data_IF_575639352032
#
_entry.id   IF_575639352032
#
_cell.length_a   1.000
_cell.length_b   1.000
_cell.length_c   1.000
_cell.angle_alpha   90.00
_cell.angle_beta   90.00
_cell.angle_gamma   90.00
#
_symmetry.space_group_name_H-M   'P 1'
#
loop_
_entity.id
_entity.type
_entity.pdbx_description
1 polymer ?
#
# COMPACT_ATOMS: atom_id res chain seq x y z
N UNK A 1 4.60 -7.86 7.56
CA UNK A 1 4.39 -6.63 8.97
C UNK A 1 5.61 -6.16 9.31
N UNK A 2 6.73 -6.59 10.42
CA UNK A 2 7.92 -5.55 10.71
C UNK A 2 8.83 -5.26 9.47
N UNK A 3 8.99 -6.51 9.09
CA UNK A 3 10.06 -6.60 7.72
C UNK A 3 9.45 -5.46 6.46
N UNK A 4 8.29 -4.86 6.50
CA UNK A 4 7.79 -3.74 5.65
C UNK A 4 7.97 -2.71 6.15
N UNK A 5 8.73 -2.75 7.38
CA UNK A 5 8.72 -0.94 8.43
C UNK A 5 10.19 -1.17 8.71
N UNK A 6 11.30 -2.06 8.12
CA UNK A 6 12.62 -2.73 9.22
C UNK A 6 12.32 -3.04 10.18
N UNK A 7 11.54 -3.16 11.08
CA UNK A 7 11.05 -3.08 12.27
C UNK A 7 11.48 -4.18 13.24
N UNK A 8 11.75 -4.07 14.24
CA UNK A 8 12.32 -5.10 15.52
C UNK A 8 11.44 -5.13 16.86
N UNK A 9 11.24 -6.07 17.56
CA UNK A 9 11.03 -5.90 18.58
C UNK A 9 11.89 -5.88 19.91
N UNK A 10 12.02 -5.25 20.58
CA UNK A 10 13.07 -5.08 21.62
C UNK A 10 12.44 -4.89 22.68
N UNK A 11 12.52 -5.84 23.89
CA UNK A 11 12.50 -5.84 25.35
C UNK A 11 12.91 -4.52 26.42
N UNK A 12 11.79 -4.10 26.54
CA UNK A 12 12.24 -3.04 27.37
C UNK A 12 13.10 -3.49 29.02
N UNK A 13 13.78 -2.58 29.80
CA UNK A 13 13.78 -3.01 30.71
C UNK A 13 12.94 -3.67 32.19
N UNK A 14 11.27 -2.74 31.94
CA UNK A 14 10.49 -2.93 32.76
C UNK A 14 9.72 -4.36 32.05
N UNK A 15 10.44 -5.09 31.23
CA UNK A 15 9.69 -6.74 31.36
C UNK A 15 8.21 -6.03 30.18
N UNK A 16 8.46 -5.17 29.52
CA UNK A 16 7.63 -4.79 28.87
C UNK A 16 8.43 -4.69 26.84
N UNK A 17 7.58 -4.44 26.11
CA UNK A 17 8.22 -4.88 24.70
C UNK A 17 8.20 -3.53 23.71
N UNK A 18 8.85 -2.70 23.22
CA UNK A 18 9.41 -1.66 22.55
C UNK A 18 9.37 -2.49 21.31
N UNK A 19 8.71 -1.53 20.31
CA UNK A 19 9.16 -1.49 18.53
C UNK A 19 10.28 -0.32 18.21
N UNK A 20 11.00 -0.58 17.57
CA UNK A 20 12.14 0.03 17.07
C UNK A 20 12.03 -0.37 15.50
N UNK A 21 12.05 0.80 14.86
CA UNK A 21 11.57 1.11 13.88
C UNK A 21 12.80 1.51 12.87
N UNK A 22 12.91 0.70 11.46
CA UNK A 22 14.51 0.74 10.92
C UNK A 22 15.01 2.40 10.47
N UNK A 23 15.78 3.01 11.32
CA UNK A 23 16.15 4.22 10.86
C UNK A 23 17.47 4.41 11.68
N UNK A 24 18.38 5.21 10.58
CA UNK A 24 19.63 5.00 10.86
C UNK A 24 20.21 6.05 12.45
N UNK A 25 20.97 5.84 13.58
CA UNK A 25 21.12 6.09 14.29
C UNK A 25 22.76 5.79 14.35
N UNK A 26 23.37 6.99 15.27
CA UNK A 26 25.24 6.73 14.86
C UNK A 26 25.20 5.74 16.28
N UNK A 27 25.76 4.76 16.70
CA UNK A 27 25.93 3.56 17.48
C UNK A 27 26.40 4.34 18.85
N UNK A 28 25.91 4.47 20.18
CA UNK A 28 26.52 5.26 21.32
C UNK A 28 27.34 3.88 21.73
N UNK A 29 26.80 2.81 22.13
CA UNK A 29 27.98 1.59 22.24
C UNK A 29 28.72 1.39 21.32
N UNK A 30 29.89 1.33 21.95
CA UNK A 30 31.05 1.42 21.64
C UNK A 30 32.41 0.01 21.97
N UNK A 31 31.93 -1.20 21.45
CA UNK A 31 32.83 -2.20 22.43
C UNK A 31 34.38 -2.12 21.87
N UNK A 32 35.14 -1.68 22.43
CA UNK A 32 36.96 -1.81 21.78
C UNK A 32 37.08 -3.43 22.38
N UNK A 33 38.67 -3.76 22.19
CA UNK A 33 39.33 -4.67 22.21
C UNK A 33 39.26 -5.56 23.52
N UNK A 34 39.30 -4.70 24.67
CA UNK A 34 39.03 -4.88 25.78
C UNK A 34 37.93 -5.39 26.78
N UNK A 35 36.76 -5.06 25.63
CA UNK A 35 35.28 -5.91 25.61
C UNK A 35 35.41 -7.58 25.09
N UNK A 36 36.33 -7.78 24.75
CA UNK A 36 36.09 -9.01 23.37
C UNK A 36 36.92 -9.55 24.24
N UNK A 37 36.57 -11.23 25.13
CA UNK A 37 36.80 -11.94 25.32
C UNK A 37 37.54 -13.15 24.19
N UNK A 38 36.54 -13.71 22.97
CA UNK A 38 36.59 -14.58 22.17
C UNK A 38 36.45 -14.15 20.73
N UNK A 39 36.22 -14.74 19.95
CA UNK A 39 35.54 -14.54 18.96
C UNK A 39 35.33 -15.95 17.99
N UNK A 40 34.46 -16.30 17.26
CA UNK A 40 33.92 -17.14 15.90
C UNK A 40 33.44 -16.79 15.00
N UNK A 41 33.86 -17.40 14.08
CA UNK A 41 33.57 -17.22 12.30
C UNK A 41 33.43 -15.83 11.82
N UNK A 42 34.42 -15.21 12.36
CA UNK A 42 34.73 -13.73 11.85
C UNK A 42 35.03 -13.73 10.49
N UNK A 43 34.47 -13.31 10.12
CA UNK A 43 34.80 -13.60 8.08
C UNK A 43 34.42 -11.57 7.80
N UNK A 44 35.59 -12.07 6.13
CA UNK A 44 35.24 -10.81 5.47
C UNK A 44 33.87 -10.95 4.38
N UNK A 45 33.00 -10.69 4.27
CA UNK A 45 31.79 -10.97 3.21
C UNK A 45 31.06 -12.19 4.05
N UNK A 46 29.77 -12.88 3.31
CA UNK A 46 29.73 -13.91 3.18
C UNK A 46 30.75 -15.22 2.32
N UNK A 47 29.76 -16.31 2.52
CA UNK A 47 30.02 -17.33 1.37
C UNK A 47 29.16 -17.01 -0.34
N UNK A 48 30.03 -17.09 -1.54
CA UNK A 48 29.59 -17.05 -2.80
C UNK A 48 28.17 -17.14 -2.55
N UNK A 49 27.85 -18.73 -1.69
CA UNK A 49 26.35 -19.19 -1.90
C UNK A 49 25.47 -18.96 -1.37
N UNK A 50 25.47 -18.09 -0.05
CA UNK A 50 24.57 -17.52 0.77
C UNK A 50 24.32 -15.55 0.54
N UNK A 51 25.08 -15.33 -0.58
CA UNK A 51 25.14 -13.72 -1.37
C UNK A 51 24.79 -13.54 -2.29
N UNK A 52 23.46 -12.83 -2.46
CA UNK A 52 22.81 -11.85 -3.36
C UNK A 52 22.93 -10.76 -3.65
N UNK A 53 23.40 -10.90 -5.65
CA UNK A 53 23.45 -9.69 -5.85
C UNK A 53 22.20 -8.99 -6.63
N UNK A 54 20.99 -9.67 -6.48
CA UNK A 54 19.98 -9.16 -7.27
C UNK A 54 18.54 -9.67 -6.27
N UNK A 55 18.08 -8.07 -5.39
CA UNK A 55 17.37 -8.45 -4.41
C UNK A 55 15.47 -8.27 -5.60
N UNK A 56 14.75 -9.36 -5.36
CA UNK A 56 13.40 -8.79 -5.91
C UNK A 56 12.47 -9.18 -5.02
N UNK A 57 11.40 -8.23 -5.34
CA UNK A 57 10.65 -8.15 -4.11
C UNK A 57 8.87 -7.60 -4.71
N UNK A 58 7.91 -8.41 -3.80
CA UNK A 58 6.80 -7.69 -4.31
C UNK A 58 6.40 -6.90 -2.71
N UNK A 59 5.76 -5.87 -3.31
CA UNK A 59 4.67 -5.03 -2.60
C UNK A 59 3.27 -4.76 -2.48
N UNK A 60 2.47 -4.12 -2.21
CA UNK A 60 0.79 -3.74 -2.39
C UNK A 60 0.68 -2.55 -3.14
N UNK A 61 0.36 -2.97 -4.14
CA UNK A 61 0.49 -1.50 -4.75
C UNK A 61 -1.37 -1.03 -5.03
N UNK A 62 -1.32 -0.13 -4.34
CA UNK A 62 -2.64 1.15 -4.47
C UNK A 62 -3.11 1.64 -5.54
N UNK A 63 -2.49 1.37 -6.71
CA UNK A 63 -3.04 2.17 -8.03
C UNK A 63 -3.58 0.62 -8.32
N UNK A 64 -3.51 -0.45 -8.14
CA UNK A 64 -4.03 -1.91 -8.73
C UNK A 64 -4.72 -2.64 -7.59
N UNK A 65 -5.80 -1.63 -6.90
CA UNK A 65 -6.62 -2.23 -5.90
C UNK A 65 -6.08 -3.07 -4.80
N UNK A 66 -4.75 -2.81 -4.35
CA UNK A 66 -4.12 -3.77 -3.60
C UNK A 66 -3.93 -4.72 -3.55
N UNK A 67 -3.79 -4.93 -5.10
CA UNK A 67 -3.07 -6.15 -5.43
C UNK A 67 -1.62 -6.52 -5.41
N UNK A 68 -0.70 -7.16 -4.92
CA UNK A 68 0.19 -7.33 -4.95
C UNK A 68 1.21 -7.80 -6.24
N UNK A 69 2.24 -6.64 -6.59
CA UNK A 69 3.04 -6.14 -7.57
C UNK A 69 4.92 -6.30 -7.60
N UNK A 70 4.90 -6.32 -8.36
CA UNK A 70 6.41 -6.67 -8.16
C UNK A 70 7.02 -5.65 -8.43
N UNK A 71 8.20 -5.07 -7.96
CA UNK A 71 9.36 -4.32 -7.38
C UNK A 71 10.23 -4.15 -8.96
N UNK A 72 10.67 -2.86 -8.95
CA UNK A 72 11.66 -2.87 -10.01
C UNK A 72 12.97 -3.84 -9.06
N UNK A 73 13.99 -4.48 -9.55
CA UNK A 73 14.75 -5.49 -9.06
C UNK A 73 16.29 -4.65 -8.33
N UNK A 74 16.25 -4.50 -7.31
CA UNK A 74 17.70 -3.94 -6.93
C UNK A 74 18.91 -4.79 -7.19
N UNK A 75 19.45 -4.41 -7.83
CA UNK A 75 20.79 -5.38 -9.22
C UNK A 75 22.01 -4.53 -9.09
N UNK A 76 23.25 -5.39 -8.48
CA UNK A 76 24.33 -4.53 -8.81
C UNK A 76 25.08 -5.47 -9.99
N UNK A 77 24.79 -4.44 -10.81
CA UNK A 77 25.00 -4.56 -12.59
C UNK A 77 26.27 -5.32 -12.40
N UNK A 78 27.71 -4.53 -11.98
CA UNK A 78 28.71 -5.01 -11.98
C UNK A 78 29.04 -6.88 -11.81
N UNK A 79 28.42 -6.63 -10.53
CA UNK A 79 28.64 -8.56 -10.04
C UNK A 79 28.05 -8.89 -10.64
N UNK A 80 26.71 -8.77 -11.06
CA UNK A 80 26.07 -9.89 -11.86
C UNK A 80 26.41 -9.89 -13.54
N UNK A 81 27.15 -8.76 -14.01
CA UNK A 81 28.29 -9.12 -15.11
C UNK A 81 29.11 -9.82 -14.59
N UNK A 82 29.78 -10.18 -13.49
CA UNK A 82 31.12 -10.86 -13.59
C UNK A 82 30.68 -12.62 -12.65
N UNK A 83 29.64 -12.61 -12.06
CA UNK A 83 29.03 -14.08 -11.33
C UNK A 83 27.91 -14.97 -11.95
N UNK A 84 27.49 -13.88 -13.08
CA UNK A 84 25.65 -14.17 -13.26
C UNK A 84 24.92 -13.49 -12.09
N UNK A 85 23.54 -13.85 -12.12
CA UNK A 85 22.74 -13.29 -11.50
C UNK A 85 22.29 -14.63 -10.37
N UNK A 86 22.48 -13.94 -8.82
CA UNK A 86 22.05 -14.64 -7.81
C UNK A 86 21.03 -13.88 -6.91
N UNK A 87 19.55 -14.26 -7.15
CA UNK A 87 18.48 -13.55 -6.74
C UNK A 87 17.97 -13.80 -5.32
N UNK A 88 17.42 -12.86 -4.67
CA UNK A 88 17.12 -13.59 -3.22
C UNK A 88 15.51 -12.58 -3.46
N UNK A 89 14.59 -13.56 -3.37
CA UNK A 89 13.11 -13.15 -3.66
C UNK A 89 12.99 -12.69 -2.30
N UNK A 90 12.05 -11.33 -1.89
CA UNK A 90 11.67 -11.12 -0.58
C UNK A 90 10.17 -10.56 -0.47
N UNK A 91 9.22 -10.54 0.38
CA UNK A 91 7.74 -10.59 0.13
C UNK A 91 7.60 -9.21 1.26
N UNK A 92 7.21 -8.36 0.38
CA UNK A 92 7.09 -7.13 1.07
C UNK A 92 5.52 -6.35 1.14
N UNK A 93 4.74 -7.58 1.32
CA UNK A 93 3.23 -7.64 1.00
C UNK A 93 2.27 -6.63 1.89
N UNK A 94 3.01 -5.77 2.90
CA UNK A 94 2.70 -4.65 3.79
C UNK A 94 2.80 -3.30 3.40
N UNK A 95 4.51 -3.03 2.27
CA UNK A 95 4.38 -1.63 1.58
C UNK A 95 3.52 -1.32 0.64
N UNK A 96 2.84 -0.06 1.07
CA UNK A 96 1.92 0.57 0.63
C UNK A 96 2.66 0.75 -1.12
N UNK A 97 4.18 1.01 -0.87
CA UNK A 97 4.52 1.63 -2.34
C UNK A 97 5.77 1.16 -2.56
N UNK A 98 5.84 1.81 -3.84
CA UNK A 98 6.89 0.89 -4.53
C UNK A 98 8.39 1.69 -4.31
N UNK A 99 8.46 2.81 -3.90
CA UNK A 99 9.47 3.32 -3.48
C UNK A 99 9.91 3.17 -2.04
N UNK A 100 9.05 2.52 -1.24
CA UNK A 100 8.68 2.01 0.44
C UNK A 100 9.87 0.35 0.36
N UNK A 101 8.97 -0.17 -0.92
CA UNK A 101 9.70 -1.59 -1.14
C UNK A 101 10.84 -1.38 -1.37
N UNK A 102 11.87 -0.80 -2.46
CA UNK A 102 12.91 0.02 -3.29
C UNK A 102 14.22 0.57 -1.74
N UNK A 103 13.20 0.91 -0.70
CA UNK A 103 14.50 1.19 0.31
C UNK A 103 14.22 -0.19 0.85
N UNK A 104 13.61 -0.90 1.70
CA UNK A 104 13.79 -2.35 1.96
C UNK A 104 14.93 -2.65 1.36
N UNK A 105 14.60 -2.99 0.26
CA UNK A 105 15.32 -3.84 -1.14
C UNK A 105 16.49 -3.30 -0.62
N UNK A 106 17.26 -2.07 -0.65
CA UNK A 106 18.62 -1.77 -0.38
C UNK A 106 18.98 -2.36 1.24
N UNK A 107 18.40 -2.18 1.82
CA UNK A 107 18.75 -2.71 3.31
C UNK A 107 18.58 -3.98 3.00
N UNK A 108 18.04 -5.16 2.66
CA UNK A 108 18.20 -6.77 2.36
C UNK A 108 19.58 -6.68 1.49
N UNK A 109 19.77 -6.29 0.66
CA UNK A 109 20.98 -6.11 -0.06
C UNK A 109 22.27 -6.01 1.02
N UNK A 110 22.42 -4.88 1.49
CA UNK A 110 23.57 -4.64 2.56
C UNK A 110 23.40 -5.85 3.55
N UNK A 111 22.40 -6.69 4.03
CA UNK A 111 22.55 -7.86 4.90
C UNK A 111 23.02 -9.22 4.05
N UNK A 112 22.59 -9.19 2.65
CA UNK A 112 23.19 -10.09 2.21
C UNK A 112 24.68 -9.70 2.09
N UNK A 113 25.11 -8.62 1.54
CA UNK A 113 26.38 -8.46 1.47
C UNK A 113 27.52 -7.60 2.31
N UNK A 114 27.50 -8.30 3.29
CA UNK A 114 28.04 -7.26 4.52
C UNK A 114 29.52 -7.64 4.37
N UNK A 115 30.19 -6.16 4.36
CA UNK A 115 32.01 -6.74 4.40
C UNK A 115 32.64 -6.80 5.40
N UNK A 116 31.83 -7.40 6.89
CA UNK A 116 32.18 -7.76 7.64
C UNK A 116 30.82 -8.73 8.43
N UNK A 117 31.52 -10.18 8.91
CA UNK A 117 30.28 -11.05 9.89
C UNK A 117 31.28 -11.89 10.85
N UNK A 118 30.30 -11.73 12.12
CA UNK A 118 31.33 -12.56 12.96
C UNK A 118 30.38 -12.63 14.47
N UNK A 119 30.95 -13.44 15.28
CA UNK A 119 30.15 -13.69 16.51
C UNK A 119 31.33 -13.21 17.34
N UNK A 120 31.17 -12.64 18.21
CA UNK A 120 31.92 -12.05 19.43
C UNK A 120 31.67 -12.44 20.65
N UNK A 121 32.23 -12.79 21.63
CA UNK A 121 32.38 -13.30 23.15
C UNK A 121 32.68 -12.02 23.56
N UNK A 122 31.83 -11.73 24.68
CA UNK A 122 32.05 -10.22 25.55
C UNK A 122 32.42 -10.73 26.62
N UNK A 123 33.01 -9.87 27.54
CA UNK A 123 33.09 -9.90 29.13
C UNK A 123 31.90 -8.96 29.52
N UNK A 124 31.45 -8.49 30.56
CA UNK A 124 30.68 -7.72 31.21
C UNK A 124 30.25 -6.39 30.42
N UNK A 125 31.21 -6.09 30.09
CA UNK A 125 31.58 -4.56 29.23
C UNK A 125 29.75 -4.85 28.01
N UNK A 126 30.40 -5.83 27.63
CA UNK A 126 29.49 -5.95 26.22
C UNK A 126 27.85 -6.20 26.49
N UNK A 127 27.54 -6.33 27.88
CA UNK A 127 25.87 -5.97 28.43
C UNK A 127 25.20 -4.86 27.78
N UNK A 128 26.06 -3.73 27.57
CA UNK A 128 25.34 -2.37 27.21
C UNK A 128 24.98 -2.47 25.40
N UNK A 129 25.69 -3.31 25.17
CA UNK A 129 25.01 -3.86 23.51
C UNK A 129 23.39 -4.63 23.89
N UNK A 130 22.96 -4.81 24.73
CA UNK A 130 21.61 -5.32 24.88
C UNK A 130 20.48 -4.48 24.68
N UNK A 131 19.88 -5.21 24.17
CA UNK A 131 18.31 -3.97 23.12
C UNK A 131 19.43 -3.02 22.18
N UNK A 132 20.26 -3.11 21.73
CA UNK A 132 21.11 -2.24 20.94
C UNK A 132 21.06 -2.31 19.17
N UNK A 133 20.31 -1.62 18.25
CA UNK A 133 20.42 -2.47 17.11
C UNK A 133 21.66 -2.52 16.25
N UNK A 134 22.50 -1.19 16.63
CA UNK A 134 23.64 -0.73 15.58
C UNK A 134 24.80 -0.82 17.03
N UNK A 135 26.08 -1.22 16.85
CA UNK A 135 26.83 -1.34 17.73
C UNK A 135 28.39 -1.07 17.31
N UNK A 136 29.41 -0.14 17.79
CA UNK A 136 30.74 0.18 17.16
C UNK A 136 31.45 -1.30 17.36
N UNK A 137 32.25 -2.21 16.63
CA UNK A 137 32.96 -2.74 17.14
C UNK A 137 34.68 -2.44 16.65
N UNK A 138 35.38 -1.97 17.84
CA UNK A 138 36.81 -1.70 17.59
C UNK A 138 37.65 -2.58 17.86
N UNK A 139 38.55 -3.50 16.70
CA UNK A 139 39.24 -4.62 17.03
C UNK A 139 40.70 -4.55 16.38
N UNK A 140 41.05 -3.39 16.83
CA UNK A 140 42.98 -3.45 16.36
C UNK A 140 43.18 -4.66 15.46
N UNK A 141 43.67 -6.22 15.82
CA UNK A 141 43.97 -6.99 15.60
C UNK A 141 44.06 -7.60 14.24
N UNK A 142 42.42 -6.87 13.88
CA UNK A 142 41.94 -7.70 12.61
C UNK A 142 41.53 -6.08 11.77
N UNK A 143 41.75 -4.92 12.22
CA UNK A 143 41.75 -3.66 11.44
C UNK A 143 40.09 -2.97 11.50
N UNK A 144 39.21 -4.18 12.24
CA UNK A 144 38.13 -3.61 12.86
C UNK A 144 37.50 -2.57 13.21
N UNK A 145 36.90 -1.35 12.83
CA UNK A 145 36.59 0.22 12.86
C UNK A 145 35.63 0.46 12.14
N UNK A 146 34.09 -0.62 12.48
CA UNK A 146 32.95 -0.19 12.00
C UNK A 146 31.75 -0.78 11.86
N UNK A 147 30.43 -0.16 12.01
CA UNK A 147 29.41 -0.09 12.70
C UNK A 147 28.46 -1.50 12.19
N UNK A 148 28.13 -2.40 13.41
CA UNK A 148 27.80 -3.24 13.09
C UNK A 148 26.07 -3.71 13.50
N UNK A 149 24.76 -4.38 12.84
CA UNK A 149 24.10 -4.47 13.16
C UNK A 149 23.56 -5.68 14.38
N UNK A 150 23.30 -6.22 15.12
CA UNK A 150 22.65 -6.76 16.47
C UNK A 150 21.77 -8.24 15.32
N UNK A 151 22.60 -8.82 15.25
CA UNK A 151 21.41 -10.39 14.99
C UNK A 151 20.88 -10.63 16.09
N UNK A 152 21.26 -11.30 16.74
CA UNK A 152 21.13 -12.61 17.93
C UNK A 152 22.43 -11.78 18.92
N UNK A 153 21.72 -12.01 20.78
CA UNK A 153 22.51 -11.46 21.87
C UNK A 153 21.76 -12.78 22.84
N UNK A 154 23.09 -12.86 23.07
CA UNK A 154 22.84 -14.13 24.20
C UNK A 154 23.80 -14.43 25.54
N UNK A 155 23.45 -14.17 26.45
CA UNK A 155 23.81 -14.49 27.74
C UNK A 155 25.22 -15.10 27.81
N UNK A 156 26.24 -15.33 28.57
CA UNK A 156 27.01 -16.56 28.75
C UNK A 156 27.18 -16.34 30.29
N UNK A 157 26.14 -17.81 30.29
CA UNK A 157 26.50 -17.95 32.56
C UNK A 157 27.15 -19.42 32.41
N UNK A 158 28.08 -19.16 33.34
CA UNK A 158 29.05 -19.62 33.93
C UNK A 158 28.47 -21.24 35.01
N UNK A 159 29.89 -21.63 35.94
CA UNK A 159 28.97 -22.77 37.00
C UNK A 159 28.39 -21.80 37.90
N UNK A 160 26.75 -22.34 38.51
CA UNK A 160 26.37 -21.49 39.57
C UNK A 160 25.58 -20.35 38.86
N UNK A 161 25.35 -20.26 37.72
CA UNK A 161 24.37 -19.68 36.81
C UNK A 161 25.07 -18.08 37.28
N UNK A 162 25.97 -17.65 37.49
CA UNK A 162 26.44 -16.59 37.44
C UNK A 162 27.06 -15.98 35.90
N UNK A 163 26.56 -14.73 35.78
CA UNK A 163 26.75 -14.18 34.62
C UNK A 163 28.18 -14.04 34.28
N UNK A 164 29.06 -14.38 33.08
CA UNK A 164 30.17 -14.19 32.94
C UNK A 164 30.81 -13.24 31.83
N UNK A 165 29.61 -12.81 31.03
CA UNK A 165 29.58 -11.92 29.38
C UNK A 165 28.59 -12.56 28.81
N UNK A 166 28.95 -12.49 27.49
CA UNK A 166 27.56 -12.06 26.60
C UNK A 166 28.39 -12.66 24.99
N UNK A 167 27.69 -13.33 24.19
CA UNK A 167 28.09 -13.80 22.72
C UNK A 167 26.94 -12.82 21.98
N UNK A 168 27.46 -12.02 21.10
CA UNK A 168 26.86 -11.10 20.17
C UNK A 168 27.22 -11.81 18.49
N UNK A 169 26.31 -11.79 17.61
CA UNK A 169 26.03 -12.27 16.27
C UNK A 169 26.29 -11.13 15.28
N UNK A 170 27.04 -10.58 14.40
CA UNK A 170 26.93 -8.83 13.92
C UNK A 170 26.77 -9.73 12.64
N UNK A 171 26.56 -8.60 11.98
CA UNK A 171 27.04 -8.23 10.51
C UNK A 171 27.16 -6.40 10.42
N UNK A 172 28.14 -6.45 9.33
CA UNK A 172 28.76 -4.90 9.03
C UNK A 172 27.19 -4.09 8.29
N UNK A 173 26.73 -3.32 9.31
CA UNK A 173 26.29 -2.36 8.56
C UNK A 173 26.00 -0.69 8.35
N UNK A 174 26.54 -0.52 7.04
CA UNK A 174 27.14 0.94 7.48
C UNK A 174 25.74 1.99 7.13
N UNK A 175 26.20 3.43 7.68
CA UNK A 175 25.26 4.29 7.48
C UNK A 175 24.95 4.72 5.82
N UNK A 176 25.61 4.11 5.27
CA UNK A 176 24.78 4.25 3.37
C UNK A 176 23.82 3.62 3.06
N UNK A 177 23.83 2.47 4.23
CA UNK A 177 22.91 1.77 3.62
C UNK A 177 21.25 1.95 4.04
N UNK A 178 21.23 3.11 5.27
CA UNK A 178 20.22 3.61 5.31
C UNK A 178 19.98 5.48 4.48
N UNK A 179 21.12 5.82 3.75
CA UNK A 179 20.56 7.18 3.28
C UNK A 179 19.98 6.69 1.88
N UNK A 180 19.55 7.74 1.70
CA UNK A 180 18.13 7.60 0.34
C UNK A 180 18.42 8.33 -0.55
N UNK A 181 18.08 8.24 -2.13
CA UNK A 181 18.51 9.02 -2.67
C UNK A 181 17.37 8.52 -3.57
N UNK A 182 16.68 9.40 -4.35
CA UNK A 182 15.56 9.55 -5.43
C UNK A 182 15.90 8.87 -6.64
N UNK A 183 17.02 8.95 -7.38
CA UNK A 183 17.84 8.25 -8.39
C UNK A 183 17.91 6.79 -8.12
N UNK A 184 17.74 6.38 -6.78
CA UNK A 184 17.47 4.85 -6.41
C UNK A 184 16.42 4.05 -6.34
N UNK A 185 15.05 5.01 -6.73
CA UNK A 185 13.80 4.46 -6.60
C UNK A 185 13.87 4.03 -7.95
N UNK A 186 14.36 4.18 -8.99
CA UNK A 186 13.69 2.41 -10.32
C UNK A 186 12.55 3.42 -10.59
N UNK A 187 12.30 2.02 -11.69
CA UNK A 187 10.78 2.45 -12.63
C UNK A 187 9.65 1.43 -11.72
N UNK A 188 9.09 2.38 -11.09
CA UNK A 188 7.40 2.03 -11.01
C UNK A 188 6.60 0.79 -11.98
N UNK A 189 6.03 -0.30 -11.86
CA UNK A 189 5.32 -1.13 -12.44
C UNK A 189 4.09 -0.12 -13.16
N UNK A 190 3.98 -0.40 -14.54
CA UNK A 190 2.69 0.16 -15.11
C UNK A 190 1.58 -0.38 -14.45
N UNK A 191 0.74 0.49 -14.21
CA UNK A 191 -0.92 0.03 -13.41
C UNK A 191 -1.76 0.38 -14.53
N UNK A 192 -2.52 -0.91 -15.22
CA UNK A 192 -3.34 -0.94 -15.90
C UNK A 192 -5.08 -0.97 -15.39
N UNK A 193 -5.16 0.90 -15.38
CA UNK A 193 -6.47 1.53 -14.94
C UNK A 193 -7.51 1.53 -15.45
N UNK A 194 -8.69 0.29 -15.20
CA UNK A 194 -9.90 -0.01 -15.75
C UNK A 194 -10.35 1.11 -15.31
N UNK A 195 -11.18 2.15 -16.49
CA UNK A 195 -12.22 2.88 -16.27
C UNK A 195 -13.34 2.34 -16.93
N UNK A 196 -13.91 1.79 -16.05
CA UNK A 196 -15.46 1.71 -15.94
C UNK A 196 -16.35 2.66 -16.40
N UNK A 197 -16.74 2.88 -17.57
CA UNK A 197 -17.58 3.63 -18.34
C UNK A 197 -19.07 3.47 -17.52
N UNK A 198 -19.64 4.77 -16.59
CA UNK A 198 -19.98 4.17 -15.18
C UNK A 198 -21.77 5.10 -15.89
N UNK A 199 -21.36 5.38 -16.97
CA UNK A 199 -22.80 6.19 -17.46
C UNK A 199 -24.15 5.60 -17.61
N UNK A 200 -25.53 5.96 -17.48
CA UNK A 200 -26.27 5.49 -17.09
C UNK A 200 -27.25 5.74 -18.39
N UNK A 201 -28.10 5.10 -19.88
CA UNK A 201 -28.23 5.41 -21.02
C UNK A 201 -29.68 6.87 -20.28
N UNK A 202 -29.69 7.67 -21.42
CA UNK A 202 -30.60 8.73 -21.00
C UNK A 202 -31.52 8.18 -22.11
N UNK A 203 -33.19 8.19 -21.42
CA UNK A 203 -34.17 7.96 -22.38
C UNK A 203 -34.36 9.29 -23.00
N UNK A 204 -35.27 8.83 -24.33
CA UNK A 204 -35.65 9.87 -25.22
C UNK A 204 -36.59 10.37 -24.19
N UNK A 205 -37.07 11.61 -25.27
CA UNK A 205 -38.30 12.57 -24.52
C UNK A 205 -39.89 11.75 -24.29
N UNK A 206 -40.04 11.92 -23.42
CA UNK A 206 -41.89 11.17 -23.16
C UNK A 206 -42.57 11.45 -23.97
N UNK A 207 -43.27 10.63 -25.33
CA UNK A 207 -44.82 11.33 -25.58
C UNK A 207 -46.11 11.83 -25.01
N UNK A 208 -46.81 12.69 -25.05
CA UNK A 208 -47.59 13.31 -24.03
C UNK A 208 -48.36 13.38 -24.23
N UNK A 209 -49.86 12.71 -24.05
CA UNK A 209 -50.62 13.01 -24.74
C UNK A 209 -51.60 13.42 -23.29
N UNK A 210 -52.38 14.71 -23.84
CA UNK A 210 -53.54 15.20 -23.50
C UNK A 210 -54.91 14.26 -23.20
N UNK A 211 -55.19 13.53 -22.40
CA UNK A 211 -56.80 13.09 -21.97
C UNK A 211 -57.42 13.71 -21.84
N UNK A 212 -59.17 13.66 -21.88
CA UNK A 212 -59.97 14.69 -21.68
C UNK A 212 -60.16 14.78 -20.18
N UNK A 213 -59.37 15.28 -19.51
CA UNK A 213 -59.66 15.69 -17.87
C UNK A 213 -58.09 16.24 -17.66
N UNK A 214 -57.85 16.66 -16.14
CA UNK A 214 -57.13 17.64 -15.57
C UNK A 214 -55.58 17.12 -15.67
N UNK A 215 -55.16 15.70 -16.53
CA UNK A 215 -54.04 15.02 -16.54
C UNK A 215 -53.30 14.94 -17.66
N UNK A 216 -51.95 14.74 -18.04
CA UNK A 216 -51.17 14.16 -18.96
C UNK A 216 -50.64 12.88 -18.48
N UNK A 217 -51.42 11.60 -19.41
CA UNK A 217 -50.44 10.35 -19.90
C UNK A 217 -49.60 10.52 -20.51
N UNK A 218 -47.73 10.28 -19.86
CA UNK A 218 -46.64 10.16 -20.51
C UNK A 218 -46.85 8.48 -20.67
N UNK A 219 -46.13 8.28 -22.14
CA UNK A 219 -45.96 7.13 -22.92
C UNK A 219 -44.41 7.41 -23.47
N UNK A 220 -43.86 5.45 -23.17
CA UNK A 220 -42.35 5.77 -23.16
C UNK A 220 -41.93 4.73 -23.20
N UNK A 221 -40.74 4.19 -24.67
CA UNK A 221 -40.75 2.39 -24.55
C UNK A 221 -40.20 1.66 -22.69
N UNK A 222 -40.48 0.40 -22.93
CA UNK A 222 -40.12 0.01 -21.79
C UNK A 222 -38.16 -0.18 -21.62
N UNK A 223 -37.81 0.31 -20.40
CA UNK A 223 -36.03 0.34 -20.25
C UNK A 223 -34.87 -0.93 -20.76
N UNK A 224 -35.88 -1.82 -21.29
CA UNK A 224 -35.10 -3.22 -21.96
C UNK A 224 -34.46 -3.72 -21.11
N UNK A 225 -33.48 -2.55 -20.07
CA UNK A 225 -32.81 -3.28 -18.64
C UNK A 225 -33.84 -3.54 -17.88
N UNK A 226 -33.81 -4.75 -16.81
CA UNK A 226 -34.56 -5.09 -15.81
C UNK A 226 -34.24 -4.69 -14.68
N UNK A 227 -32.61 -4.26 -14.48
CA UNK A 227 -32.23 -3.58 -13.66
C UNK A 227 -32.57 -1.90 -13.65
N UNK A 228 -33.21 -1.07 -14.41
CA UNK A 228 -33.36 0.16 -14.37
C UNK A 228 -34.55 0.27 -14.45
N UNK A 229 -35.35 1.45 -13.04
CA UNK A 229 -36.79 1.75 -12.99
C UNK A 229 -36.82 3.38 -13.79
N UNK A 230 -37.77 3.54 -14.47
CA UNK A 230 -38.26 5.06 -14.87
C UNK A 230 -38.19 5.92 -13.91
N UNK A 231 -38.01 6.99 -13.72
CA UNK A 231 -38.26 7.94 -13.16
C UNK A 231 -38.94 9.53 -13.84
N UNK A 232 -39.88 9.55 -13.65
CA UNK A 232 -40.94 10.82 -14.32
C UNK A 232 -40.06 12.52 -13.78
N UNK A 233 -40.32 13.44 -14.18
CA UNK A 233 -40.47 14.22 -13.28
C UNK A 233 -41.55 15.61 -14.42
N UNK A 234 -42.04 16.38 -13.55
CA UNK A 234 -42.76 16.96 -14.59
C UNK A 234 -42.87 18.68 -13.38
N UNK A 235 -42.92 20.23 -14.75
CA UNK A 235 -43.09 21.21 -13.69
C UNK A 235 -44.26 22.23 -14.19
N UNK A 236 -44.59 23.01 -13.89
CA UNK A 236 -45.03 24.13 -15.07
C UNK A 236 -43.94 24.70 -15.85
N UNK A 237 -44.12 25.83 -16.52
CA UNK A 237 -42.89 25.97 -17.45
C UNK A 237 -41.98 27.82 -16.80
N UNK A 238 -43.18 28.08 -15.51
CA UNK A 238 -42.86 29.55 -15.10
C UNK A 238 -42.15 28.96 -13.74
N UNK A 239 -42.20 27.38 -13.43
CA UNK A 239 -42.07 27.16 -12.03
C UNK A 239 -40.32 26.64 -12.15
N UNK A 240 -39.44 26.96 -10.82
CA UNK A 240 -38.25 26.05 -10.81
C UNK A 240 -38.23 24.95 -10.24
N UNK A 241 -39.16 24.70 -9.37
CA UNK A 241 -39.23 23.07 -8.69
C UNK A 241 -40.05 22.03 -9.53
N UNK A 242 -39.12 20.79 -9.80
CA UNK A 242 -39.88 19.85 -10.23
C UNK A 242 -40.52 18.84 -8.98
N UNK A 243 -41.44 18.32 -9.87
CA UNK A 243 -42.65 17.23 -9.38
C UNK A 243 -41.90 16.18 -9.84
N UNK A 244 -41.62 14.72 -9.21
CA UNK A 244 -41.11 14.01 -9.49
C UNK A 244 -42.30 12.82 -9.04
N UNK A 245 -41.90 11.94 -10.13
CA UNK A 245 -42.88 10.18 -9.92
C UNK A 245 -41.84 8.84 -9.91
N UNK A 246 -42.04 8.13 -9.12
CA UNK A 246 -41.29 7.04 -9.62
C UNK A 246 -40.47 6.81 -7.90
N UNK A 247 -39.58 5.03 -8.53
CA UNK A 247 -39.27 4.10 -8.99
C UNK A 247 -40.70 4.06 -10.25
N UNK A 248 -40.72 3.81 -11.37
CA UNK A 248 -41.92 3.37 -11.61
C UNK A 248 -41.22 1.68 -11.93
N UNK A 249 -42.79 1.09 -12.14
CA UNK A 249 -42.71 -1.06 -12.23
C UNK A 249 -41.45 -0.63 -13.31
N UNK A 250 -40.86 -1.66 -13.76
CA UNK A 250 -39.97 -2.01 -15.04
C UNK A 250 -40.38 -2.43 -16.19
N UNK A 251 -41.51 -2.79 -16.41
CA UNK A 251 -42.30 -2.54 -17.72
C UNK A 251 -43.06 -1.44 -17.39
N UNK A 252 -42.96 -0.52 -16.85
CA UNK A 252 -43.95 0.45 -17.16
C UNK A 252 -43.61 1.05 -18.69
N UNK A 253 -44.71 1.11 -18.94
CA UNK A 253 -44.92 1.82 -20.69
C UNK A 253 -45.30 3.55 -20.73
N UNK A 254 -46.35 3.63 -19.49
CA UNK A 254 -46.74 4.75 -19.44
C UNK A 254 -46.98 5.02 -17.53
N UNK A 255 -47.04 6.40 -17.70
CA UNK A 255 -47.28 6.90 -16.62
C UNK A 255 -48.38 8.04 -16.72
N UNK A 256 -49.45 8.24 -16.00
CA UNK A 256 -50.46 9.30 -15.49
C UNK A 256 -49.95 10.52 -14.30
N UNK A 257 -50.25 11.75 -15.09
CA UNK A 257 -50.10 12.72 -13.76
C UNK A 257 -50.49 12.98 -12.74
N UNK A 258 -50.53 13.81 -11.47
CA UNK A 258 -52.02 14.46 -10.67
C UNK A 258 -52.38 15.18 -11.31
N UNK A 259 -53.49 15.65 -11.34
CA UNK A 259 -54.53 16.85 -11.45
C UNK A 259 -53.07 17.99 -11.92
N UNK A 260 -53.58 18.66 -12.95
CA UNK A 260 -52.26 19.77 -13.61
C UNK A 260 -54.03 21.17 -13.88
N UNK A 261 -52.91 22.07 -13.73
CA UNK A 261 -53.87 22.98 -13.85
C UNK A 261 -54.06 23.55 -15.35
N UNK A 262 -55.43 24.00 -15.86
CA UNK A 262 -56.26 24.24 -16.76
C UNK A 262 -54.97 25.66 -17.45
N UNK A 263 -55.02 25.37 -18.81
CA UNK A 263 -54.30 27.09 -19.52
C UNK A 263 -53.20 27.00 -19.25
N UNK A 264 -52.62 25.96 -18.68
CA UNK A 264 -50.93 25.90 -17.88
C UNK A 264 -49.87 25.23 -18.72
N UNK A 265 -49.06 25.79 -18.94
CA UNK A 265 -47.60 24.95 -19.69
C UNK A 265 -46.86 24.18 -18.88
N UNK A 266 -46.76 23.29 -19.08
CA UNK A 266 -45.88 22.00 -18.32
C UNK A 266 -44.98 21.06 -19.02
N UNK A 267 -43.75 21.18 -18.13
CA UNK A 267 -42.57 20.61 -18.85
C UNK A 267 -42.24 19.17 -18.53
N UNK A 268 -42.37 18.25 -19.41
CA UNK A 268 -42.21 16.46 -18.86
C UNK A 268 -40.91 16.22 -18.78
N UNK A 269 -40.04 15.56 -18.48
CA UNK A 269 -38.80 14.31 -18.51
C UNK A 269 -38.51 13.50 -17.70
N UNK A 270 -38.08 12.15 -18.54
CA UNK A 270 -37.72 10.72 -17.76
C UNK A 270 -36.23 10.42 -17.87
N UNK A 271 -36.28 10.02 -16.48
CA UNK A 271 -34.80 9.40 -16.27
C UNK A 271 -34.31 8.02 -16.03
N UNK A 272 -33.51 7.28 -15.67
CA UNK A 272 -33.82 6.02 -15.11
C UNK A 272 -32.78 5.91 -14.00
N UNK A 273 -33.21 5.04 -13.27
CA UNK A 273 -32.39 4.73 -11.74
C UNK A 273 -32.20 3.08 -11.69
N UNK A 274 -31.24 3.20 -11.04
CA UNK A 274 -30.79 1.78 -11.07
C UNK A 274 -31.30 1.06 -9.37
N UNK A 275 -31.72 -0.06 -9.24
CA UNK A 275 -31.61 -0.67 -8.17
C UNK A 275 -30.95 -0.25 -6.52
N UNK A 276 -29.66 0.56 -6.76
CA UNK A 276 -28.82 0.62 -5.81
C UNK A 276 -28.93 2.21 -5.89
N UNK A 277 -30.04 3.28 -6.28
CA UNK A 277 -30.41 4.37 -6.33
C UNK A 277 -30.16 5.50 -6.65
N UNK A 278 -29.05 5.10 -8.02
CA UNK A 278 -28.44 5.91 -8.64
C UNK A 278 -29.57 6.47 -9.98
N UNK A 279 -29.30 7.66 -9.73
CA UNK A 279 -30.44 8.19 -10.87
C UNK A 279 -29.34 8.43 -12.49
N UNK A 280 -29.48 8.35 -13.47
CA UNK A 280 -28.79 9.12 -14.42
C UNK A 280 -29.77 10.38 -15.03
N UNK A 281 -28.81 10.82 -16.25
CA UNK A 281 -29.20 11.90 -16.66
C UNK A 281 -30.65 12.42 -17.33
N UNK A 282 -31.38 13.46 -17.21
CA UNK A 282 -32.77 13.36 -17.40
C UNK A 282 -32.95 13.78 -19.31
N UNK A 283 -33.51 13.34 -19.80
CA UNK A 283 -34.06 13.53 -20.97
C UNK A 283 -34.54 14.80 -21.37
N UNK A 284 -34.28 15.16 -23.00
CA UNK A 284 -35.05 16.11 -22.94
C UNK A 284 -36.34 16.37 -22.91
N UNK A 285 -36.89 17.85 -22.65
CA UNK A 285 -37.90 18.14 -22.13
C UNK A 285 -39.00 17.92 -23.58
N UNK A 286 -40.09 17.60 -23.07
CA UNK A 286 -41.44 17.28 -23.86
C UNK A 286 -42.37 18.74 -23.19
N UNK A 287 -42.45 20.08 -24.13
CA UNK A 287 -42.88 21.00 -23.60
C UNK A 287 -45.14 20.71 -23.93
N UNK A 288 -45.62 21.18 -22.94
CA UNK A 288 -47.55 20.86 -23.48
C UNK A 288 -48.01 22.04 -22.62
N UNK A 289 -49.38 22.49 -23.14
CA UNK A 289 -49.90 23.51 -22.87
C UNK A 289 -51.51 22.29 -22.67
N UNK A 290 -52.08 22.73 -20.92
CA UNK A 290 -53.31 22.18 -20.52
C UNK A 290 -54.43 22.74 -21.18
N UNK A 291 -55.37 22.46 -21.82
CA UNK A 291 -56.61 22.73 -22.38
C UNK A 291 -57.61 23.53 -20.88
#
# INVERSE_FOLDING_TARGET
MLGCCDGRLVPTPDGGLTLDIGTWSEPTVILTADAITGFSDVGRGRDVMTTANTIRATFLDINQDYQASDADPWADEADVSERGEEAKDVQFNMAPSHSQARRLMKLEWFRANPNWVGTFNTNLMGLAAFGERLIRIQYPLFGINSVFEVLDFKFILGEGGILQGATIQVQSMPDTAYQWDTSQEGTAPVSDETTSDDDLPVPDAPDVLIIAGPAAELSFPPTGNILLNYMVRWKKTADTEWRVAGPLENDAESFETPTLSALTQYEFQLAVRTQKGRVGAYSASTIKTMP
#
